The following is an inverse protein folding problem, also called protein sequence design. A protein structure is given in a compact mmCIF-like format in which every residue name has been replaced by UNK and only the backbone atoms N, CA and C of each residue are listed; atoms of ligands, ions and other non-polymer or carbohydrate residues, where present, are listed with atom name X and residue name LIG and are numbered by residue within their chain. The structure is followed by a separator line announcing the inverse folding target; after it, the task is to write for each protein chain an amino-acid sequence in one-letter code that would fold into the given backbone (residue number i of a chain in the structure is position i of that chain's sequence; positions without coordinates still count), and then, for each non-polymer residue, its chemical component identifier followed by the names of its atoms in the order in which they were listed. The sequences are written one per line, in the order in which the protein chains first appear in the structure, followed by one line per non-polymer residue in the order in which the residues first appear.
data_IF_871131811240
#
_entry.id   IF_871131811240
#
_cell.length_a   1.000
_cell.length_b   1.000
_cell.length_c   1.000
_cell.angle_alpha   90.00
_cell.angle_beta   90.00
_cell.angle_gamma   90.00
#
_symmetry.space_group_name_H-M   'P 1'
#
loop_
_entity.id
_entity.type
_entity.pdbx_description
1 polymer ?
#
# COMPACT_ATOMS: atom_id res chain seq x y z
N UNK A 1 -24.97 -21.24 -0.14
CA UNK A 1 -24.70 -19.70 -0.75
C UNK A 1 -23.20 -19.50 0.27
N UNK A 2 -22.42 -20.15 0.01
CA UNK A 2 -20.89 -19.96 0.50
C UNK A 2 -20.53 -18.29 0.28
N UNK A 3 -21.05 -16.95 0.32
CA UNK A 3 -20.00 -15.34 0.16
C UNK A 3 -18.96 -16.39 0.65
N UNK A 4 -17.85 -16.36 -0.34
CA UNK A 4 -16.50 -16.59 -0.09
C UNK A 4 -15.62 -15.06 0.60
N UNK A 5 -15.89 -15.17 1.61
CA UNK A 5 -15.28 -13.78 2.49
C UNK A 5 -13.83 -14.32 2.74
N UNK A 6 -13.05 -15.68 2.87
CA UNK A 6 -11.70 -15.99 2.32
C UNK A 6 -11.59 -16.49 0.98
N UNK A 7 -10.04 -15.89 1.03
CA UNK A 7 -8.99 -15.97 -0.34
C UNK A 7 -7.87 -16.94 0.48
N UNK A 8 -7.19 -17.86 -0.16
CA UNK A 8 -5.88 -18.60 0.55
C UNK A 8 -4.97 -18.36 -0.96
N UNK A 9 -3.75 -18.11 -0.71
CA UNK A 9 -2.27 -18.53 -1.61
C UNK A 9 -1.28 -19.52 -0.89
N UNK A 10 -0.86 -20.43 -1.47
CA UNK A 10 0.40 -20.98 -1.31
C UNK A 10 1.73 -20.29 -1.45
N UNK A 11 2.41 -19.79 -0.41
CA UNK A 11 3.44 -19.03 -0.77
C UNK A 11 4.49 -19.47 0.07
N UNK A 12 5.76 -20.16 -0.91
CA UNK A 12 7.04 -20.80 -0.09
C UNK A 12 6.07 -22.36 0.44
N UNK A 13 6.12 -22.33 1.32
CA UNK A 13 6.02 -23.61 2.15
C UNK A 13 4.61 -23.19 2.98
N UNK A 14 4.26 -22.34 3.41
CA UNK A 14 2.98 -21.52 4.37
C UNK A 14 1.68 -21.05 3.20
N UNK A 15 0.62 -21.51 4.36
CA UNK A 15 -0.57 -20.97 3.74
C UNK A 15 -1.03 -19.30 3.97
N UNK A 16 -1.62 -18.61 2.88
CA UNK A 16 -1.88 -17.00 3.61
C UNK A 16 -3.52 -17.01 3.06
N UNK A 17 -4.42 -16.67 4.34
CA UNK A 17 -5.36 -16.50 4.60
C UNK A 17 -5.83 -14.84 4.23
N UNK A 18 -6.01 -14.57 3.46
CA UNK A 18 -6.86 -13.11 2.82
C UNK A 18 -8.67 -13.35 3.58
N UNK A 19 -8.95 -12.70 4.54
CA UNK A 19 -10.36 -11.90 4.80
C UNK A 19 -10.89 -10.98 3.93
N UNK A 20 -11.58 -11.17 3.42
CA UNK A 20 -12.63 -9.79 2.82
C UNK A 20 -13.28 -9.04 3.25
N UNK A 21 -13.26 -9.39 4.15
CA UNK A 21 -14.07 -8.70 5.28
C UNK A 21 -13.77 -7.32 5.54
N UNK A 22 -12.11 -8.01 6.46
CA UNK A 22 -11.12 -7.14 7.08
C UNK A 22 -10.24 -6.45 5.85
N UNK A 23 -9.94 -7.10 5.06
CA UNK A 23 -8.86 -6.99 4.26
C UNK A 23 -7.36 -7.19 4.95
N UNK A 24 -7.51 -8.29 6.17
CA UNK A 24 -6.19 -8.48 6.55
C UNK A 24 -5.74 -10.23 5.97
N UNK A 25 -4.80 -10.18 6.19
CA UNK A 25 -3.77 -11.44 5.56
C UNK A 25 -3.15 -12.59 6.87
N UNK A 26 -3.56 -13.64 6.92
CA UNK A 26 -3.51 -14.23 8.06
C UNK A 26 -2.34 -15.14 7.67
N UNK A 27 -0.98 -15.42 7.90
CA UNK A 27 0.11 -16.18 7.82
C UNK A 27 -0.02 -17.61 8.82
N UNK A 28 -0.47 -18.49 8.23
CA UNK A 28 -0.31 -19.81 8.50
C UNK A 28 0.53 -20.94 8.53
N UNK A 29 1.48 -21.20 9.60
CA UNK A 29 2.74 -22.11 9.68
C UNK A 29 1.63 -23.36 9.19
N UNK A 30 2.52 -24.82 8.77
CA UNK A 30 2.37 -25.69 8.24
C UNK A 30 1.11 -26.25 9.20
N UNK A 31 1.24 -26.67 10.20
CA UNK A 31 0.49 -27.11 10.80
C UNK A 31 -0.64 -26.42 11.19
N UNK A 32 -1.13 -25.31 11.04
CA UNK A 32 -2.03 -24.54 10.84
C UNK A 32 -2.99 -24.46 9.59
N UNK A 33 -2.32 -24.42 8.45
CA UNK A 33 -2.48 -24.46 6.91
C UNK A 33 -3.53 -25.73 6.90
N UNK A 34 -2.88 -27.07 7.35
CA UNK A 34 -3.59 -28.32 6.90
C UNK A 34 -4.54 -27.81 7.87
N UNK A 35 -4.90 -27.52 9.12
CA UNK A 35 -6.13 -27.59 9.86
C UNK A 35 -7.27 -26.82 9.15
N UNK A 36 -6.87 -25.15 8.81
CA UNK A 36 -7.47 -24.35 7.93
C UNK A 36 -8.00 -24.96 7.00
N UNK A 37 -7.81 -25.79 5.58
CA UNK A 37 -7.71 -26.65 5.05
C UNK A 37 -9.00 -27.72 5.03
N UNK A 38 -8.53 -28.54 6.38
CA UNK A 38 -9.33 -29.53 6.61
C UNK A 38 -11.01 -28.73 7.05
N UNK A 39 -10.90 -27.70 7.62
CA UNK A 39 -12.24 -26.90 7.65
C UNK A 39 -12.69 -25.89 6.93
N UNK A 40 -12.09 -25.76 5.77
CA UNK A 40 -12.57 -25.11 4.61
C UNK A 40 -13.21 -26.22 3.69
N UNK A 41 -12.92 -27.61 3.99
CA UNK A 41 -13.60 -28.95 2.97
C UNK A 41 -14.90 -29.61 4.02
N UNK A 42 -14.97 -29.16 5.47
CA UNK A 42 -16.08 -29.71 5.94
C UNK A 42 -16.28 -29.40 7.68
N UNK A 43 -17.05 -29.42 8.35
CA UNK A 43 -16.92 -28.71 9.49
C UNK A 43 -16.28 -30.32 10.17
N UNK A 44 -15.13 -30.08 11.32
CA UNK A 44 -14.45 -30.75 12.26
C UNK A 44 -14.54 -30.71 13.27
N UNK A 45 -14.80 -31.69 14.13
CA UNK A 45 -14.53 -31.76 15.74
C UNK A 45 -12.91 -31.42 15.99
N UNK A 46 -12.28 -31.12 16.98
CA UNK A 46 -11.08 -30.97 17.47
C UNK A 46 -10.65 -32.16 17.76
N UNK A 47 -10.85 -33.68 17.91
CA UNK A 47 -10.06 -35.08 17.41
C UNK A 47 -10.13 -35.41 15.92
N UNK A 48 -10.80 -34.99 15.20
CA UNK A 48 -10.46 -35.07 13.71
C UNK A 48 -9.37 -34.45 13.08
N UNK A 49 -9.57 -33.31 13.43
CA UNK A 49 -8.15 -32.34 13.27
C UNK A 49 -7.03 -32.69 13.99
N UNK A 50 -7.14 -33.40 15.22
CA UNK A 50 -5.50 -34.35 15.33
C UNK A 50 -5.41 -34.99 14.44
N UNK A 51 -6.24 -36.22 14.10
CA UNK A 51 -6.01 -37.28 13.44
C UNK A 51 -5.41 -36.88 12.12
N UNK A 52 -6.32 -35.81 11.76
CA UNK A 52 -5.52 -35.37 9.95
C UNK A 52 -3.93 -34.52 10.46
N UNK A 53 -3.58 -33.67 11.58
CA UNK A 53 -2.14 -33.49 11.80
C UNK A 53 -1.33 -34.71 11.79
N UNK A 54 -2.09 -36.00 12.56
CA UNK A 54 -1.03 -36.92 13.00
C UNK A 54 -0.49 -37.46 11.72
N UNK A 55 -1.19 -37.64 10.65
CA UNK A 55 -1.35 -38.11 9.52
C UNK A 55 -0.63 -37.37 8.88
N UNK A 56 0.22 -36.02 8.78
CA UNK A 56 1.06 -35.40 8.24
C UNK A 56 2.42 -35.59 9.03
N UNK A 57 2.35 -34.99 10.33
CA UNK A 57 3.23 -35.17 11.30
C UNK A 57 3.39 -36.33 12.41
N UNK A 58 3.98 -37.75 12.06
CA UNK A 58 4.23 -38.99 12.48
C UNK A 58 4.88 -38.80 14.07
N UNK A 59 6.05 -37.79 13.77
CA UNK A 59 6.79 -37.77 15.49
C UNK A 59 6.92 -37.12 16.02
N UNK A 60 5.31 -35.81 15.34
CA UNK A 60 4.83 -34.74 16.58
C UNK A 60 4.27 -35.55 18.30
N UNK A 61 4.69 -34.76 19.13
CA UNK A 61 4.40 -35.10 20.52
C UNK A 61 2.60 -35.95 21.13
N UNK A 62 2.18 -36.69 21.77
CA UNK A 62 1.12 -36.67 22.22
C UNK A 62 0.04 -35.74 22.72
N UNK A 63 0.56 -34.29 22.77
CA UNK A 63 0.52 -33.26 23.69
C UNK A 63 -0.72 -32.20 23.00
N UNK A 64 -0.97 -32.53 21.33
CA UNK A 64 -1.27 -31.67 20.54
C UNK A 64 -2.75 -30.78 20.98
N UNK A 65 -3.63 -31.79 21.60
CA UNK A 65 -4.91 -31.39 21.81
C UNK A 65 -5.12 -29.76 22.30
N UNK A 66 -4.10 -29.64 23.20
CA UNK A 66 -4.10 -28.06 24.01
C UNK A 66 -3.80 -27.52 22.87
N UNK A 67 -3.02 -27.19 21.75
CA UNK A 67 -2.74 -26.70 20.94
C UNK A 67 -3.18 -25.88 19.59
N UNK A 68 -4.50 -27.16 19.43
CA UNK A 68 -5.77 -27.02 18.09
C UNK A 68 -6.46 -26.43 19.07
N UNK A 69 -6.79 -26.61 20.34
CA UNK A 69 -7.89 -25.91 21.10
C UNK A 69 -7.45 -23.90 21.18
N UNK A 70 -6.69 -23.96 22.08
CA UNK A 70 -5.99 -22.65 21.94
C UNK A 70 -5.91 -21.51 20.18
N UNK A 71 -5.50 -22.73 19.00
CA UNK A 71 -5.64 -22.03 17.92
C UNK A 71 -6.86 -21.84 17.70
N UNK A 72 -7.51 -22.80 17.89
CA UNK A 72 -9.35 -22.69 17.46
C UNK A 72 -9.91 -21.54 17.74
N UNK A 73 -9.68 -21.30 19.56
CA UNK A 73 -10.04 -20.13 20.24
C UNK A 73 -9.46 -18.70 19.62
N UNK A 74 -8.40 -19.03 19.43
CA UNK A 74 -7.82 -17.56 18.57
C UNK A 74 -8.06 -16.96 17.47
N UNK A 75 -8.30 -18.22 16.33
CA UNK A 75 -9.40 -18.16 15.27
C UNK A 75 -10.93 -17.72 15.44
N UNK A 76 -11.45 -18.00 15.96
CA UNK A 76 -12.48 -17.66 16.60
C UNK A 76 -12.84 -16.42 17.35
N UNK A 77 -12.12 -15.98 18.21
CA UNK A 77 -12.30 -14.28 18.83
C UNK A 77 -11.78 -13.75 17.65
N UNK A 78 -11.06 -13.66 16.51
CA UNK A 78 -11.26 -13.28 15.41
C UNK A 78 -11.98 -13.12 14.15
N UNK A 79 -12.46 -14.42 14.76
CA UNK A 79 -13.96 -14.69 13.60
C UNK A 79 -13.90 -14.99 12.76
N UNK A 80 -12.94 -16.08 12.05
CA UNK A 80 -12.25 -16.75 11.07
C UNK A 80 -13.41 -18.35 11.03
N UNK A 81 -13.17 -18.84 12.60
CA UNK A 81 -14.00 -20.12 12.72
C UNK A 81 -14.74 -19.81 13.27
N UNK A 82 -15.79 -20.50 13.53
CA UNK A 82 -17.00 -20.85 14.75
C UNK A 82 -17.42 -22.09 14.95
N UNK A 83 -18.10 -22.01 16.17
CA UNK A 83 -18.33 -23.17 16.51
C UNK A 83 -19.92 -23.68 15.98
N UNK A 84 -20.39 -24.42 15.25
CA UNK A 84 -21.61 -24.57 14.77
C UNK A 84 -22.33 -25.58 15.59
N UNK A 85 -23.88 -25.59 16.08
CA UNK A 85 -24.65 -26.00 16.49
C UNK A 85 -24.32 -27.87 17.04
N UNK A 86 -24.02 -28.66 16.34
CA UNK A 86 -23.04 -29.50 16.56
C UNK A 86 -22.08 -29.81 17.30
N UNK A 87 -21.66 -28.54 17.75
CA UNK A 87 -19.97 -28.61 18.28
C UNK A 87 -19.11 -28.97 17.54
N UNK A 88 -19.20 -28.94 16.18
CA UNK A 88 -18.12 -28.88 15.45
C UNK A 88 -17.59 -27.75 15.09
N UNK A 89 -16.62 -27.02 14.50
CA UNK A 89 -15.46 -26.36 14.00
C UNK A 89 -15.70 -25.45 12.42
N UNK A 90 -16.20 -25.06 12.22
CA UNK A 90 -15.87 -24.55 11.08
C UNK A 90 -15.75 -22.76 10.17
N UNK A 91 -15.57 -22.45 9.15
CA UNK A 91 -14.94 -21.34 8.30
C UNK A 91 -15.94 -20.59 9.35
N UNK A 92 -15.79 -19.58 9.17
CA UNK A 92 -17.33 -18.35 9.53
C UNK A 92 -16.96 -17.58 8.01
N UNK A 93 -17.88 -18.00 7.29
CA UNK A 93 -17.90 -17.63 6.14
C UNK A 93 -19.01 -16.24 5.89
N UNK A 94 -19.41 -15.77 7.12
CA UNK A 94 -20.21 -14.49 7.08
C UNK A 94 -19.53 -13.48 7.14
N UNK A 95 -19.70 -12.45 6.17
CA UNK A 95 -18.76 -11.06 5.87
C UNK A 95 -18.94 -9.95 7.30
N UNK A 96 -20.13 -10.14 7.22
CA UNK A 96 -20.68 -9.07 9.04
C UNK A 96 -19.66 -8.85 10.28
N UNK A 97 -19.12 -10.57 10.70
CA UNK A 97 -18.21 -11.36 11.35
C UNK A 97 -16.89 -10.47 11.44
N UNK A 98 -16.57 -9.68 10.67
CA UNK A 98 -15.21 -9.45 10.18
C UNK A 98 -15.07 -7.69 9.58
N UNK A 99 -15.89 -6.88 9.84
CA UNK A 99 -16.28 -5.64 8.92
C UNK A 99 -15.86 -4.85 10.33
N UNK A 100 -14.86 -4.36 9.91
CA UNK A 100 -14.79 -2.97 10.86
C UNK A 100 -15.43 -1.86 10.41
N UNK A 101 -16.49 -0.99 11.54
CA UNK A 101 -17.13 -0.25 11.17
C UNK A 101 -16.84 1.24 10.55
N UNK A 102 -15.61 1.24 10.28
CA UNK A 102 -14.63 2.10 9.81
C UNK A 102 -14.72 2.59 8.12
N UNK A 103 -15.17 1.56 7.73
CA UNK A 103 -15.87 1.76 5.86
C UNK A 103 -17.06 1.88 5.40
N UNK A 104 -18.07 2.75 5.82
CA UNK A 104 -19.34 2.98 6.06
C UNK A 104 -19.33 4.06 4.88
N UNK A 105 -19.37 3.58 3.05
CA UNK A 105 -20.03 4.00 2.51
C UNK A 105 -21.46 4.86 2.64
N UNK A 106 -21.60 6.07 2.57
CA UNK A 106 -22.75 6.46 2.61
C UNK A 106 -22.99 7.84 1.70
N UNK A 107 -24.35 7.41 1.10
CA UNK A 107 -24.58 8.60 -0.10
C UNK A 107 -25.31 9.53 0.95
N UNK A 108 -24.77 10.54 0.92
CA UNK A 108 -25.16 12.25 1.69
C UNK A 108 -25.21 12.96 0.51
N UNK A 109 -25.75 13.85 0.91
CA UNK A 109 -26.25 15.38 -0.15
C UNK A 109 -25.15 16.85 1.08
N UNK A 110 -24.97 16.59 2.41
CA UNK A 110 -24.73 17.37 3.37
C UNK A 110 -23.41 16.73 3.76
N UNK A 111 -22.21 16.63 3.22
CA UNK A 111 -21.32 15.61 3.67
C UNK A 111 -20.21 16.41 5.04
N UNK A 112 -20.38 17.72 4.42
CA UNK A 112 -20.06 18.61 5.69
C UNK A 112 -21.01 19.26 7.03
N UNK A 113 -20.09 19.44 8.08
CA UNK A 113 -20.91 19.95 9.40
C UNK A 113 -21.02 20.99 8.81
N UNK A 114 -22.05 22.31 9.61
CA UNK A 114 -22.04 23.63 9.39
C UNK A 114 -20.58 24.04 10.65
N UNK A 115 -20.04 24.44 10.01
CA UNK A 115 -18.42 24.99 10.38
C UNK A 115 -17.49 24.70 9.65
N UNK A 116 -17.68 23.85 8.44
CA UNK A 116 -16.33 23.51 8.03
C UNK A 116 -15.37 24.69 6.64
N UNK A 117 -14.32 25.02 7.07
CA UNK A 117 -13.76 26.25 6.12
C UNK A 117 -12.89 25.61 4.88
N UNK A 118 -13.19 25.94 4.00
CA UNK A 118 -11.89 25.61 2.82
C UNK A 118 -10.73 26.62 2.82
N UNK A 119 -9.48 25.89 3.05
CA UNK A 119 -8.25 26.59 3.20
C UNK A 119 -7.31 26.44 1.98
N UNK A 120 -7.52 25.23 0.66
CA UNK A 120 -6.84 25.13 -0.33
C UNK A 120 -8.28 24.87 -0.83
N UNK A 121 -7.47 25.08 -2.18
CA UNK A 121 -8.04 24.50 -3.65
C UNK A 121 -6.76 24.31 -5.01
N UNK A 122 -6.88 23.26 -5.46
CA UNK A 122 -5.78 23.48 -6.79
C UNK A 122 -6.74 22.50 -7.80
N UNK A 123 -6.28 22.54 -9.06
CA UNK A 123 -6.59 21.87 -10.04
C UNK A 123 -5.53 20.71 -10.39
N UNK A 124 -5.14 19.86 -10.53
CA UNK A 124 -5.06 19.20 -10.86
C UNK A 124 -4.73 18.39 -12.40
N UNK A 125 -3.51 18.26 -13.14
CA UNK A 125 -3.80 17.74 -14.42
C UNK A 125 -3.29 16.60 -14.29
N UNK A 126 -4.14 15.77 -14.80
CA UNK A 126 -4.04 14.14 -14.77
C UNK A 126 -3.75 13.99 -16.78
N UNK A 127 -3.62 12.82 -16.60
CA UNK A 127 -3.40 12.56 -18.26
C UNK A 127 -4.79 12.66 -19.32
N UNK A 128 -5.85 12.39 -18.71
CA UNK A 128 -6.86 12.50 -19.23
C UNK A 128 -8.19 13.10 -19.14
N UNK A 129 -7.87 13.83 -17.97
CA UNK A 129 -8.47 14.51 -17.53
C UNK A 129 -8.27 15.53 -16.43
N UNK A 130 -9.20 16.70 -15.99
CA UNK A 130 -8.52 17.74 -14.76
C UNK A 130 -9.51 17.33 -13.64
N UNK A 131 -8.69 17.62 -12.28
CA UNK A 131 -9.47 17.27 -10.93
C UNK A 131 -9.29 18.61 -9.94
N UNK A 132 -10.11 19.04 -9.58
CA UNK A 132 -10.30 20.13 -8.81
C UNK A 132 -10.01 19.50 -6.99
N UNK A 133 -9.06 19.20 -6.66
CA UNK A 133 -8.91 18.73 -5.30
C UNK A 133 -9.06 20.38 -4.25
N UNK A 134 -9.46 19.75 -3.39
CA UNK A 134 -10.34 20.78 -2.28
C UNK A 134 -9.80 20.31 -0.47
N UNK A 135 -9.39 21.09 -0.43
CA UNK A 135 -8.81 20.65 1.73
C UNK A 135 -9.78 21.65 2.44
N UNK A 136 -10.82 21.12 3.05
CA UNK A 136 -11.76 22.14 4.06
C UNK A 136 -11.16 21.48 5.93
N UNK A 137 -11.13 22.60 6.65
CA UNK A 137 -10.96 22.34 7.89
C UNK A 137 -12.13 22.62 8.89
N UNK A 138 -12.36 21.93 10.10
CA UNK A 138 -13.27 22.06 11.35
C UNK A 138 -12.41 23.35 11.89
N UNK A 139 -12.26 24.56 12.69
CA UNK A 139 -11.55 25.54 12.54
C UNK A 139 -10.91 25.65 13.88
N UNK A 140 -11.31 25.04 14.97
CA UNK A 140 -10.88 24.46 15.94
C UNK A 140 -10.10 23.36 15.85
N UNK A 141 -10.02 22.55 14.83
CA UNK A 141 -8.75 21.37 14.71
C UNK A 141 -8.23 21.60 13.18
N UNK A 142 -8.08 23.08 13.06
CA UNK A 142 -6.79 22.55 11.89
C UNK A 142 -5.83 22.82 12.25
N UNK A 143 -5.20 21.41 11.87
CA UNK A 143 -4.17 20.91 11.86
C UNK A 143 -3.57 21.62 11.12
N UNK A 144 -2.45 23.12 11.18
CA UNK A 144 -1.90 23.58 10.03
C UNK A 144 -0.70 22.30 9.65
N UNK A 145 -0.81 21.29 10.19
CA UNK A 145 0.61 20.67 9.78
C UNK A 145 -0.30 19.76 9.04
N UNK A 146 -1.27 19.08 8.99
CA UNK A 146 -1.92 18.36 8.08
C UNK A 146 -2.45 18.68 6.73
N UNK A 147 -2.82 20.07 6.65
CA UNK A 147 -2.96 21.00 5.64
C UNK A 147 -1.93 21.50 4.61
N UNK A 148 -0.82 21.51 5.26
CA UNK A 148 0.96 21.34 4.82
C UNK A 148 1.12 20.18 4.41
N UNK A 149 1.06 19.34 5.14
CA UNK A 149 1.22 17.59 4.48
C UNK A 149 0.70 17.12 3.35
N UNK A 150 -0.39 17.66 3.04
CA UNK A 150 -1.18 17.37 1.82
C UNK A 150 -0.93 18.39 1.13
N UNK A 151 -0.67 19.71 0.62
CA UNK A 151 -0.15 20.43 0.08
C UNK A 151 0.85 19.99 -0.49
N UNK A 152 1.92 19.43 0.11
CA UNK A 152 3.64 19.14 0.07
C UNK A 152 3.16 17.79 -0.76
N UNK A 153 2.28 17.03 -0.27
CA UNK A 153 2.01 15.63 -1.17
C UNK A 153 1.71 15.63 -2.95
N UNK A 154 0.72 16.82 -2.61
CA UNK A 154 0.05 17.06 -3.85
C UNK A 154 0.90 17.68 -4.98
N UNK A 155 2.08 18.92 -4.44
CA UNK A 155 3.01 19.62 -4.56
C UNK A 155 3.25 19.13 -5.99
N UNK A 156 3.79 17.79 -6.20
CA UNK A 156 4.55 16.88 -7.14
C UNK A 156 3.68 16.95 -8.57
N UNK A 157 2.26 17.29 -8.29
CA UNK A 157 1.78 16.57 -9.60
C UNK A 157 1.42 18.35 -10.26
N UNK A 158 0.90 17.71 -11.64
CA UNK A 158 1.08 18.81 -12.51
C UNK A 158 0.02 19.66 -12.11
N UNK A 159 0.35 21.40 -12.40
CA UNK A 159 -1.15 21.98 -12.17
C UNK A 159 -1.75 22.25 -13.65
N UNK A 160 -3.20 22.18 -13.04
CA UNK A 160 -4.21 22.92 -14.28
C UNK A 160 -4.36 24.25 -14.54
N UNK A 161 -4.46 24.57 -15.67
CA UNK A 161 -4.92 25.94 -15.83
C UNK A 161 -6.49 26.10 -15.97
N UNK A 162 -7.16 26.10 -14.89
CA UNK A 162 -8.91 26.12 -14.81
C UNK A 162 -9.23 25.27 -14.11
N UNK A 163 -10.89 25.45 -13.65
CA UNK A 163 -11.80 24.50 -13.09
C UNK A 163 -11.53 22.66 -13.80
N UNK A 164 -11.27 22.00 -12.59
CA UNK A 164 -11.84 20.75 -12.71
C UNK A 164 -12.73 20.17 -12.96
N UNK A 165 -12.57 19.04 -14.16
CA UNK A 165 -14.04 18.32 -14.47
C UNK A 165 -14.88 17.28 -13.66
N UNK A 166 -13.98 16.56 -12.33
CA UNK A 166 -13.90 16.33 -11.75
C UNK A 166 -13.59 16.82 -9.93
N UNK A 167 -14.41 16.95 -8.94
CA UNK A 167 -14.25 17.26 -7.61
C UNK A 167 -13.57 16.51 -6.14
N UNK A 168 -12.87 16.11 -6.28
CA UNK A 168 -12.64 15.41 -4.84
C UNK A 168 -12.04 16.67 -3.64
N UNK A 169 -12.60 16.24 -2.56
CA UNK A 169 -12.32 17.20 -1.35
C UNK A 169 -12.73 16.25 -0.16
N UNK A 170 -11.26 16.39 0.81
CA UNK A 170 -10.82 16.18 1.68
C UNK A 170 -11.64 17.19 3.14
N UNK A 171 -11.75 16.88 4.06
CA UNK A 171 -12.19 17.25 5.39
C UNK A 171 -11.74 16.89 6.16
N UNK A 172 -10.58 17.42 6.78
CA UNK A 172 -9.61 17.72 8.21
C UNK A 172 -11.01 17.76 10.07
N UNK A 173 -11.20 16.56 10.28
CA UNK A 173 -12.41 17.49 11.43
C UNK A 173 -11.45 16.44 12.48
N UNK A 174 -10.60 16.90 13.34
CA UNK A 174 -9.77 16.46 14.65
C UNK A 174 -8.64 15.18 14.28
N UNK A 175 -9.32 14.10 14.89
CA UNK A 175 -8.68 12.73 14.32
C UNK A 175 -8.93 12.52 12.86
N UNK A 176 -10.35 12.62 12.78
CA UNK A 176 -11.49 11.97 11.57
C UNK A 176 -10.83 12.79 10.00
N UNK A 177 -10.69 12.08 9.35
CA UNK A 177 -10.92 12.89 7.73
C UNK A 177 -12.54 12.30 7.01
N UNK A 178 -12.81 12.76 6.66
CA UNK A 178 -14.24 12.81 5.58
C UNK A 178 -13.49 13.40 4.45
N UNK A 179 -13.77 12.35 3.57
CA UNK A 179 -13.73 12.78 2.06
C UNK A 179 -15.17 12.35 1.11
N UNK A 180 -15.15 13.42 0.29
CA UNK A 180 -16.05 13.28 -0.79
C UNK A 180 -14.73 13.07 -2.01
N UNK A 181 -15.37 11.96 -2.43
CA UNK A 181 -15.31 11.19 -3.81
C UNK A 181 -16.23 11.04 -5.10
N UNK A 182 -16.23 11.70 -5.99
CA UNK A 182 -17.29 11.61 -6.90
C UNK A 182 -18.81 11.37 -6.58
N UNK A 183 -18.90 12.30 -5.68
CA UNK A 183 -20.03 12.45 -5.03
C UNK A 183 -20.38 10.94 -3.84
N UNK A 184 -19.45 10.49 -3.63
CA UNK A 184 -19.41 9.25 -3.08
C UNK A 184 -19.15 9.83 -1.17
N UNK A 185 -19.36 9.70 -0.27
CA UNK A 185 -18.81 10.10 1.04
C UNK A 185 -18.02 8.96 2.08
N UNK A 186 -16.68 8.90 2.24
CA UNK A 186 -16.42 8.13 3.15
C UNK A 186 -15.38 8.84 4.21
N UNK A 187 -15.66 8.26 5.42
CA UNK A 187 -15.07 8.45 6.74
C UNK A 187 -13.91 7.76 7.35
N UNK A 188 -12.39 8.45 7.39
CA UNK A 188 -11.63 7.87 7.82
C UNK A 188 -11.18 7.87 9.14
N UNK A 189 -10.17 7.04 9.80
CA UNK A 189 -9.85 7.15 11.10
C UNK A 189 -8.29 8.28 11.50
N UNK A 190 -8.03 9.01 10.09
CA UNK A 190 -6.48 9.64 10.18
C UNK A 190 -6.48 9.67 8.63
N UNK A 191 -5.56 11.08 8.57
CA UNK A 191 -4.83 11.71 7.34
C UNK A 191 -4.31 10.94 6.33
N UNK A 192 -3.68 9.87 7.07
CA UNK A 192 -2.68 9.14 5.62
C UNK A 192 -3.71 8.46 5.55
N UNK A 193 -5.14 7.43 5.63
CA UNK A 193 -5.76 6.67 5.40
C UNK A 193 -6.39 7.62 4.35
N UNK A 194 -7.09 8.69 4.74
CA UNK A 194 -7.69 9.78 3.69
C UNK A 194 -6.58 10.37 2.56
N UNK A 195 -5.11 10.47 2.75
CA UNK A 195 -4.62 10.57 1.68
C UNK A 195 -4.40 8.91 0.82
N UNK A 196 -4.51 8.55 1.32
CA UNK A 196 -4.53 7.00 0.58
C UNK A 196 -5.89 6.96 -0.15
N UNK A 197 -7.31 7.22 -0.15
CA UNK A 197 -8.24 7.31 -0.64
C UNK A 197 -7.86 8.43 -1.72
N UNK A 198 -7.52 9.54 -1.32
CA UNK A 198 -7.54 10.49 -2.26
C UNK A 198 -6.57 10.08 -3.19
N UNK A 199 -5.46 9.37 -3.20
CA UNK A 199 -4.68 9.07 -4.53
C UNK A 199 -5.13 8.02 -4.77
N UNK A 200 -5.68 6.70 -4.81
CA UNK A 200 -6.61 5.65 -5.33
C UNK A 200 -7.74 6.80 -5.81
N UNK A 201 -8.38 7.44 -5.69
CA UNK A 201 -9.62 8.44 -6.31
C UNK A 201 -8.57 8.91 -7.98
N UNK A 202 -7.91 9.92 -7.44
CA UNK A 202 -6.62 10.19 -8.31
C UNK A 202 -5.98 9.21 -9.27
N UNK A 203 -5.91 8.02 -8.94
CA UNK A 203 -5.07 7.26 -9.68
C UNK A 203 -6.59 6.59 -10.68
N UNK A 204 -7.68 6.40 -10.26
CA UNK A 204 -8.85 5.76 -10.90
C UNK A 204 -8.94 6.99 -11.74
N UNK A 205 -9.07 8.28 -11.37
CA UNK A 205 -9.45 9.71 -12.75
C UNK A 205 -7.99 9.35 -13.83
N UNK A 206 -7.37 9.09 -13.23
CA UNK A 206 -5.88 9.43 -14.05
C UNK A 206 -5.93 8.22 -15.38
N UNK A 207 -6.52 6.87 -14.74
CA UNK A 207 -6.49 5.79 -15.90
C UNK A 207 -7.95 5.18 -15.56
N UNK A 208 -8.58 5.65 -16.28
CA UNK A 208 -10.19 5.14 -16.19
C UNK A 208 -10.42 4.16 -16.57
N UNK A 209 -9.08 3.60 -17.94
CA UNK A 209 -9.52 2.23 -18.38
C UNK A 209 -8.93 1.31 -17.89
N UNK A 210 -8.23 1.37 -16.86
CA UNK A 210 -7.86 0.36 -15.55
C UNK A 210 -8.90 0.34 -14.63
N UNK A 211 -9.28 -1.38 -14.92
CA UNK A 211 -10.21 -1.72 -13.85
C UNK A 211 -9.48 -2.11 -12.49
N UNK A 212 -9.66 -2.00 -11.38
CA UNK A 212 -9.31 -2.16 -10.09
C UNK A 212 -7.77 -2.37 -9.52
N UNK A 213 -7.57 -0.85 -9.78
CA UNK A 213 -5.92 -0.20 -9.54
C UNK A 213 -5.90 -0.80 -8.15
N UNK A 214 -4.59 -1.17 -7.81
CA UNK A 214 -3.90 -1.11 -6.34
C UNK A 214 -2.83 0.05 -6.14
N UNK A 215 -2.98 0.04 -4.94
CA UNK A 215 -2.04 0.89 -3.86
C UNK A 215 -1.40 0.67 -3.44
N UNK A 216 -0.11 0.91 -3.10
CA UNK A 216 0.98 0.44 -2.48
C UNK A 216 1.75 1.25 -1.91
N UNK A 217 2.25 0.61 -0.31
CA UNK A 217 3.14 2.00 0.08
C UNK A 217 4.87 1.17 -0.26
N UNK A 218 5.52 2.57 -1.73
CA UNK A 218 6.66 2.00 -2.51
C UNK A 218 6.90 3.64 -3.32
N UNK A 219 8.21 3.32 -3.34
CA UNK A 219 8.65 4.43 -4.42
C UNK A 219 8.64 3.44 -5.69
N UNK A 220 8.69 4.31 -6.81
CA UNK A 220 8.94 3.82 -8.31
C UNK A 220 9.50 4.38 -9.11
N UNK A 221 10.42 3.59 -9.69
CA UNK A 221 11.84 4.02 -10.34
C UNK A 221 11.91 3.41 -11.26
N UNK A 222 11.81 3.96 -12.71
CA UNK A 222 12.25 3.60 -14.07
C UNK A 222 13.80 3.64 -14.71
N UNK A 223 14.12 2.72 -15.32
CA UNK A 223 15.47 2.82 -16.02
C UNK A 223 15.30 2.47 -17.96
N UNK A 224 16.32 2.02 -18.01
CA UNK A 224 15.90 1.73 -19.53
C UNK A 224 15.23 0.19 -19.97
N UNK A 225 14.88 -0.61 -18.67
CA UNK A 225 14.52 -2.08 -18.93
C UNK A 225 12.92 -2.08 -18.36
N UNK A 226 12.81 -0.74 -17.41
CA UNK A 226 11.21 -1.03 -17.07
C UNK A 226 11.36 -0.21 -15.36
N UNK A 227 10.50 -0.12 -14.53
CA UNK A 227 10.53 0.17 -13.15
C UNK A 227 11.12 -0.94 -11.89
N UNK A 228 11.68 -0.19 -11.63
CA UNK A 228 11.86 -1.23 -10.07
C UNK A 228 10.86 -0.40 -8.90
N UNK A 229 10.50 -1.15 -8.49
CA UNK A 229 8.94 -1.24 -7.67
C UNK A 229 9.84 -1.28 -6.15
N UNK A 230 10.17 -0.08 -5.45
CA UNK A 230 10.89 -0.05 -4.08
C UNK A 230 9.93 -0.18 -2.83
N UNK A 231 8.93 -1.15 -2.36
CA UNK A 231 8.08 -1.06 -1.00
C UNK A 231 9.37 -1.15 0.34
N UNK A 232 8.89 -0.06 1.08
CA UNK A 232 10.09 -0.11 2.61
C UNK A 232 8.80 0.41 3.56
N UNK A 233 9.72 0.01 4.66
CA UNK A 233 9.12 0.90 5.91
C UNK A 233 9.41 2.41 5.79
N UNK A 234 8.63 2.87 6.84
CA UNK A 234 8.91 4.31 7.02
C UNK A 234 10.88 4.14 7.64
N UNK A 235 11.55 5.41 6.97
CA UNK A 235 13.01 5.33 7.63
C UNK A 235 14.03 4.34 6.94
N UNK A 236 13.75 3.31 5.93
CA UNK A 236 14.42 2.27 5.47
C UNK A 236 15.99 3.41 4.29
N UNK A 237 15.31 4.55 4.30
CA UNK A 237 16.14 5.39 3.36
C UNK A 237 15.52 5.11 1.50
N UNK A 238 14.40 4.94 1.56
CA UNK A 238 13.76 4.66 0.40
C UNK A 238 13.66 6.20 -0.31
N UNK A 239 12.86 7.15 0.18
CA UNK A 239 12.54 8.22 -0.47
C UNK A 239 14.28 8.88 -0.51
N UNK A 240 15.20 8.95 0.11
CA UNK A 240 16.49 9.37 -0.63
C UNK A 240 17.19 8.35 -1.60
N UNK A 241 16.84 7.50 -1.51
CA UNK A 241 16.87 6.65 -2.77
C UNK A 241 16.77 6.55 -4.17
N UNK A 242 15.27 7.32 -3.67
CA UNK A 242 14.43 7.35 -4.95
C UNK A 242 14.77 9.09 -5.76
N UNK A 243 15.05 9.69 -4.70
CA UNK A 243 15.38 11.37 -4.94
C UNK A 243 17.10 11.21 -5.89
N UNK A 244 17.89 10.46 -4.96
CA UNK A 244 19.11 10.40 -5.79
C UNK A 244 19.27 9.68 -7.08
N UNK A 245 18.25 8.46 -7.30
CA UNK A 245 18.06 7.70 -8.88
C UNK A 245 17.88 8.85 -9.59
N UNK A 246 16.84 9.60 -9.09
CA UNK A 246 15.74 10.72 -10.27
C UNK A 246 16.88 11.46 -10.59
N UNK A 247 18.02 12.05 -9.89
CA UNK A 247 18.87 12.91 -9.92
C UNK A 247 20.01 12.53 -11.23
N UNK A 248 20.10 10.86 -10.84
CA UNK A 248 21.30 10.57 -11.49
C UNK A 248 20.55 9.95 -13.05
N UNK A 249 19.09 10.43 -13.39
CA UNK A 249 18.59 10.47 -15.00
C UNK A 249 17.46 9.13 -14.75
N UNK A 250 17.48 8.30 -13.85
CA UNK A 250 16.19 7.76 -13.91
C UNK A 250 14.99 8.14 -13.79
N UNK A 251 14.01 7.79 -14.37
CA UNK A 251 12.67 7.90 -14.53
C UNK A 251 11.87 7.80 -12.90
N UNK A 252 11.56 9.20 -12.55
CA UNK A 252 10.54 8.97 -11.21
C UNK A 252 9.23 8.47 -11.61
N UNK A 253 8.28 7.45 -10.92
CA UNK A 253 6.95 6.84 -10.92
C UNK A 253 6.07 7.50 -10.07
N UNK A 254 6.77 7.66 -8.64
CA UNK A 254 5.89 7.99 -7.35
C UNK A 254 6.86 7.56 -6.39
N UNK A 255 6.23 8.34 -5.09
CA UNK A 255 6.83 8.02 -3.95
C UNK A 255 5.83 8.09 -2.62
N UNK A 256 6.19 7.01 -1.49
CA UNK A 256 5.09 7.00 -0.17
C UNK A 256 3.88 6.23 -1.03
N UNK A 257 2.88 6.44 -2.16
CA UNK A 257 2.25 5.67 -2.96
C UNK A 257 1.95 5.71 -4.25
N UNK A 258 2.29 4.57 -4.51
CA UNK A 258 2.19 4.45 -6.09
C UNK A 258 0.95 3.18 -6.34
N UNK A 259 0.34 2.94 -7.89
CA UNK A 259 -1.01 2.97 -8.21
C UNK A 259 -0.05 1.57 -9.12
N UNK A 260 -0.60 0.43 -8.99
CA UNK A 260 -0.70 -0.52 -10.33
C UNK A 260 -1.93 -1.24 -10.59
N UNK A 261 -1.95 -1.46 -11.92
CA UNK A 261 -3.10 -2.39 -12.47
C UNK A 261 -2.52 -3.38 -13.32
N UNK A 262 -3.63 -4.20 -14.02
CA UNK A 262 -3.44 -5.47 -15.08
C UNK A 262 -3.59 -4.02 -15.84
N UNK A 263 -2.48 -4.49 -16.98
CA UNK A 263 -3.06 -4.02 -18.73
C UNK A 263 -4.90 -5.14 -19.06
N UNK A 264 -5.36 -4.11 -20.08
CA UNK A 264 -6.56 -4.90 -20.53
C UNK A 264 -5.70 -5.70 -21.37
N UNK A 265 -4.86 -5.20 -22.01
CA UNK A 265 -4.16 -6.48 -23.20
C UNK A 265 -3.40 -7.76 -22.43
N UNK A 266 -3.86 -8.82 -22.22
CA UNK A 266 -3.50 -9.70 -21.42
C UNK A 266 -1.98 -10.49 -21.70
N UNK A 267 -0.92 -9.38 -22.89
CA UNK A 267 0.04 -9.61 -22.95
C UNK A 267 0.86 -9.07 -22.06
N UNK A 268 0.25 -7.70 -21.55
CA UNK A 268 0.93 -6.51 -20.77
C UNK A 268 1.40 -6.89 -20.01
N UNK A 269 1.10 -7.74 -18.71
CA UNK A 269 0.73 -8.02 -17.42
C UNK A 269 0.65 -6.77 -16.32
N UNK A 270 1.20 -6.80 -15.65
CA UNK A 270 1.04 -5.56 -14.36
C UNK A 270 1.84 -4.17 -14.76
N UNK A 271 1.56 -3.19 -14.78
CA UNK A 271 1.85 -1.97 -15.49
C UNK A 271 1.80 -0.93 -14.01
N UNK A 272 2.79 -0.33 -13.71
CA UNK A 272 2.74 1.21 -12.62
C UNK A 272 1.96 1.61 -13.62
N UNK A 273 1.22 2.60 -12.45
CA UNK A 273 -0.17 3.78 -13.17
C UNK A 273 1.03 5.11 -12.44
N UNK A 274 2.01 5.83 -13.09
CA UNK A 274 2.23 7.19 -12.86
C UNK A 274 1.78 7.89 -11.84
N UNK A 275 2.09 8.60 -10.75
CA UNK A 275 1.01 9.88 -10.40
C UNK A 275 2.20 10.11 -9.49
N UNK A 276 3.24 11.14 -10.48
CA UNK A 276 4.17 11.37 -9.54
C UNK A 276 4.22 12.53 -8.10
N UNK A 277 3.93 12.10 -7.39
CA UNK A 277 4.07 13.26 -5.81
C UNK A 277 5.06 13.50 -5.82
N UNK A 278 4.82 15.00 -4.51
CA UNK A 278 6.22 15.06 -4.05
C UNK A 278 7.43 14.22 -3.46
N UNK A 279 8.49 13.99 -3.50
CA UNK A 279 9.32 13.61 -2.41
C UNK A 279 9.68 14.17 -0.86
N UNK A 280 8.88 13.45 0.01
CA UNK A 280 8.90 13.53 1.31
C UNK A 280 10.16 13.68 2.22
N UNK A 281 11.17 14.29 1.79
CA UNK A 281 12.79 14.66 2.07
C UNK A 281 13.26 15.29 3.64
N UNK A 282 13.10 13.62 4.44
CA UNK A 282 13.18 14.20 5.69
C UNK A 282 14.70 15.09 6.29
N UNK A 283 14.72 15.62 7.17
CA UNK A 283 15.84 16.66 7.48
C UNK A 283 17.33 15.89 7.37
N UNK A 284 17.53 14.69 7.83
CA UNK A 284 18.71 13.89 7.67
C UNK A 284 19.22 13.47 6.21
N UNK A 285 18.39 14.06 5.15
CA UNK A 285 19.10 13.97 4.04
C UNK A 285 18.95 15.23 3.12
N UNK A 286 18.69 16.18 4.22
CA UNK A 286 18.54 17.87 2.60
C UNK A 286 20.27 18.17 2.52
N UNK A 287 21.18 17.66 3.59
CA UNK A 287 22.54 18.15 2.75
C UNK A 287 23.02 17.18 1.80
N UNK A 288 22.82 15.88 1.77
CA UNK A 288 22.93 14.86 1.20
C UNK A 288 22.46 15.10 -0.75
N UNK A 289 21.04 15.51 -0.53
CA UNK A 289 20.44 15.72 -1.66
C UNK A 289 20.71 17.33 -2.20
N UNK A 290 20.81 18.31 -1.34
CA UNK A 290 21.21 19.65 -1.91
C UNK A 290 22.08 19.67 -3.21
N UNK A 291 23.19 19.26 -3.11
CA UNK A 291 23.65 19.22 -4.11
C UNK A 291 22.96 19.13 -5.53
N UNK A 292 22.26 17.91 -5.28
CA UNK A 292 21.37 17.35 -6.36
C UNK A 292 20.21 18.47 -7.02
N UNK A 293 19.90 19.07 -5.87
CA UNK A 293 18.52 19.67 -5.74
C UNK A 293 18.70 20.84 -4.67
N UNK A 294 19.41 21.98 -5.85
CA UNK A 294 19.42 22.95 -5.16
C UNK A 294 18.32 23.86 -4.46
N UNK A 295 16.98 23.56 -4.96
CA UNK A 295 16.07 24.23 -4.81
C UNK A 295 15.28 23.70 -2.98
N UNK A 296 15.80 22.49 -3.07
CA UNK A 296 15.77 21.90 -1.62
C UNK A 296 15.71 23.00 -0.76
N UNK A 297 17.14 23.74 -0.45
CA UNK A 297 16.85 24.43 0.33
C UNK A 297 15.99 25.77 1.09
N UNK A 298 15.12 26.18 -0.06
CA UNK A 298 14.56 27.15 0.00
C UNK A 298 13.18 26.87 0.22
N UNK A 299 13.09 25.09 0.29
CA UNK A 299 11.48 24.78 0.36
C UNK A 299 10.99 24.45 1.54
N UNK A 300 9.12 25.33 2.11
CA UNK A 300 8.98 25.15 3.43
C UNK A 300 8.88 23.73 4.18
N UNK A 301 9.29 24.03 5.34
CA UNK A 301 9.44 22.92 6.68
C UNK A 301 7.72 22.94 6.89
N UNK A 302 7.53 21.31 6.63
CA UNK A 302 6.47 20.68 7.22
C UNK A 302 6.81 19.58 8.60
N UNK A 303 6.50 19.94 9.78
CA UNK A 303 6.71 19.49 10.53
C UNK A 303 5.11 18.60 11.17
N UNK A 304 5.17 16.88 11.36
CA UNK A 304 3.81 16.36 11.92
C UNK A 304 4.60 15.52 12.26
N UNK A 305 3.66 14.58 12.87
CA UNK A 305 4.83 12.95 14.38
C UNK A 305 5.67 13.08 14.41
N UNK A 306 6.23 14.16 15.16
CA UNK A 306 7.67 14.42 15.27
C UNK A 306 8.93 14.56 14.11
N UNK A 307 8.16 14.44 12.66
CA UNK A 307 9.23 14.17 11.58
C UNK A 307 9.14 15.54 11.39
N UNK A 308 10.16 16.50 10.66
CA UNK A 308 10.28 17.14 9.51
C UNK A 308 10.94 16.90 8.18
N UNK A 309 9.92 17.73 7.37
CA UNK A 309 10.04 16.93 6.13
C UNK A 309 9.89 18.52 4.88
N UNK A 310 10.79 18.31 3.85
CA UNK A 310 10.22 19.06 2.50
C UNK A 310 10.11 18.38 1.82
N UNK A 311 8.89 19.09 0.62
CA UNK A 311 8.24 18.34 -0.33
C UNK A 311 8.87 18.62 -1.30
N UNK A 312 10.10 17.74 -2.32
CA UNK A 312 10.90 18.14 -3.56
C UNK A 312 9.65 17.71 -4.72
N UNK A 313 8.96 18.14 -5.20
CA UNK A 313 8.75 18.31 -6.37
C UNK A 313 9.72 17.76 -8.06
N UNK A 314 9.81 16.39 -8.10
CA UNK A 314 10.62 15.85 -9.20
C UNK A 314 10.20 16.58 -10.82
N UNK A 315 10.95 17.39 -11.44
CA UNK A 315 10.56 17.77 -12.75
C UNK A 315 10.34 17.18 -13.70
N UNK A 316 8.93 17.34 -14.19
CA UNK A 316 8.60 16.89 -15.05
C UNK A 316 9.01 16.00 -16.45
N UNK A 317 10.45 16.76 -16.47
CA UNK A 317 11.19 16.04 -18.18
C UNK A 317 11.76 14.42 -17.45
N UNK A 318 11.30 14.20 -15.82
CA UNK A 318 11.97 12.88 -15.63
C UNK A 318 10.86 12.33 -15.08
N UNK A 319 9.74 12.60 -14.88
CA UNK A 319 8.46 11.63 -14.45
C UNK A 319 8.47 10.49 -16.06
N UNK A 320 8.05 9.39 -15.13
CA UNK A 320 7.92 8.02 -15.82
C UNK A 320 6.16 8.39 -16.88
N UNK A 321 6.61 8.53 -17.94
CA UNK A 321 5.37 9.10 -19.07
C UNK A 321 4.20 7.84 -19.47
N UNK A 322 3.15 8.05 -19.44
CA UNK A 322 2.19 7.29 -20.18
C UNK A 322 2.56 6.00 -21.24
N UNK A 323 3.36 6.66 -22.56
CA UNK A 323 3.88 5.85 -23.46
C UNK A 323 5.27 5.25 -23.04
N UNK A 324 5.78 5.14 -21.93
CA UNK A 324 7.31 4.96 -21.56
C UNK A 324 7.43 3.43 -21.06
N UNK A 325 8.03 2.60 -21.58
CA UNK A 325 8.35 0.86 -21.08
C UNK A 325 8.75 1.00 -19.95
N UNK A 326 9.30 1.73 -19.30
CA UNK A 326 9.38 2.30 -17.80
C UNK A 326 7.99 2.21 -16.89
N UNK A 327 6.68 1.85 -17.17
CA UNK A 327 5.41 1.05 -17.12
C UNK A 327 5.83 -0.16 -16.38
N UNK A 328 6.49 -0.66 -16.83
CA UNK A 328 6.74 -2.00 -16.90
C UNK A 328 7.20 -2.58 -15.36
N UNK A 329 6.55 -3.26 -14.43
CA UNK A 329 7.50 -3.72 -12.81
C UNK A 329 8.36 -4.58 -13.50
N UNK A 330 9.87 -4.70 -13.13
CA UNK A 330 11.02 -5.57 -13.71
C UNK A 330 11.81 -6.33 -12.84
N UNK A 331 11.31 -5.31 -11.22
CA UNK A 331 12.06 -5.80 -9.88
C UNK A 331 11.34 -5.55 -8.85
N UNK A 332 11.25 -6.39 -8.13
CA UNK A 332 11.09 -5.97 -6.33
C UNK A 332 11.80 -5.26 -5.69
N UNK A 333 12.75 -4.18 -5.24
CA UNK A 333 13.81 -3.96 -4.75
C UNK A 333 13.15 -3.43 -2.75
N UNK A 334 13.65 -3.98 -1.97
CA UNK A 334 13.73 -3.64 -0.44
C UNK A 334 14.59 -3.23 0.17
N UNK A 335 14.81 -1.83 -0.47
CA UNK A 335 15.69 -0.55 0.59
C UNK A 335 15.72 -1.06 1.89
N UNK A 336 16.90 -0.86 2.41
CA UNK A 336 18.00 -0.91 3.86
C UNK A 336 18.76 -0.05 4.03
N UNK A 337 18.84 1.18 4.20
CA UNK A 337 20.17 2.34 5.00
C UNK A 337 20.56 1.49 6.21
N UNK A 338 21.96 1.07 6.16
CA UNK A 338 22.48 0.66 7.41
C UNK A 338 23.59 1.73 7.05
N UNK A 339 24.23 2.48 8.55
CA UNK A 339 25.45 2.93 8.36
C UNK A 339 26.44 2.39 8.55
N UNK A 340 27.61 2.92 7.46
CA UNK A 340 28.99 1.83 7.59
C UNK A 340 28.53 0.20 7.10
N UNK A 341 27.23 0.09 6.31
CA UNK A 341 27.62 -1.42 5.67
C UNK A 341 28.17 -1.84 4.64
N UNK A 342 28.49 -2.59 4.35
CA UNK A 342 28.76 -3.04 2.78
C UNK A 342 27.23 -2.94 2.17
N UNK A 343 27.35 -2.51 0.58
CA UNK A 343 26.13 -3.07 -0.29
C UNK A 343 26.16 -4.11 -0.83
N UNK A 344 24.90 -4.32 -0.66
CA UNK A 344 24.88 -5.86 -1.04
C UNK A 344 23.27 -5.99 -1.66
N UNK A 345 22.84 -6.73 -2.93
CA UNK A 345 21.40 -7.39 -3.37
C UNK A 345 21.80 -8.58 -3.38
N UNK A 346 20.41 -8.82 -2.77
CA UNK A 346 20.03 -10.38 -2.48
C UNK A 346 19.20 -10.54 -2.76
N UNK A 347 19.00 -11.83 -3.30
CA UNK A 347 17.68 -12.54 -3.51
C UNK A 347 16.89 -12.77 -2.42
N UNK A 348 15.18 -12.84 -2.70
CA UNK A 348 14.36 -13.16 -1.24
C UNK A 348 13.39 -14.18 -1.75
N UNK A 349 12.61 -14.64 -1.03
CA UNK A 349 11.74 -15.68 -0.95
C UNK A 349 10.34 -14.74 -1.08
N UNK A 350 8.96 -15.98 -1.71
CA UNK A 350 8.34 -14.80 -1.93
C UNK A 350 7.20 -14.57 -0.63
N UNK A 351 7.54 -15.34 0.40
CA UNK A 351 6.73 -15.33 1.53
C UNK A 351 7.66 -13.79 2.65
N UNK A 352 9.14 -13.79 1.98
CA UNK A 352 9.52 -12.64 2.50
C UNK A 352 9.28 -11.04 1.94
N UNK A 353 8.54 -11.38 0.50
CA UNK A 353 8.51 -10.66 -0.37
C UNK A 353 7.03 -9.66 0.46
N UNK A 354 5.96 -10.80 0.56
CA UNK A 354 4.45 -10.16 0.72
C UNK A 354 5.06 -9.88 2.28
N UNK A 355 5.14 -10.29 3.07
CA UNK A 355 5.67 -9.98 4.57
C UNK A 355 6.37 -8.54 4.53
N UNK A 356 7.30 -8.22 3.93
CA UNK A 356 7.62 -6.99 3.70
C UNK A 356 6.59 -5.91 3.35
N UNK A 357 5.85 -6.19 1.90
CA UNK A 357 5.10 -5.38 1.96
C UNK A 357 4.19 -5.43 2.70
N UNK A 358 3.27 -5.87 3.44
CA UNK A 358 2.47 -5.93 4.73
C UNK A 358 3.25 -5.30 5.61
N UNK A 359 4.27 -5.08 5.91
CA UNK A 359 4.90 -4.55 7.37
C UNK A 359 4.96 -3.17 6.53
N UNK A 360 5.05 -2.42 5.23
CA UNK A 360 5.32 -1.50 5.22
C UNK A 360 3.90 -0.61 4.53
N UNK A 361 2.96 -1.41 4.43
CA UNK A 361 1.62 -0.75 3.85
C UNK A 361 0.48 -0.36 4.99
N UNK A 362 0.89 -0.28 6.42
CA UNK A 362 0.10 -0.08 7.56
C UNK A 362 -0.20 1.12 7.75
N UNK A 363 -0.30 2.12 7.25
CA UNK A 363 -0.61 3.44 7.08
C UNK A 363 -0.95 4.14 5.99
N UNK A 364 -1.31 3.91 4.75
CA UNK A 364 -1.66 4.86 4.04
C UNK A 364 -2.14 4.39 2.58
N UNK A 365 -1.70 2.84 2.54
CA UNK A 365 -2.24 2.15 1.49
C UNK A 365 -4.06 1.88 1.74
N UNK A 366 -5.09 1.66 1.21
CA UNK A 366 -6.28 1.14 1.09
C UNK A 366 -5.88 -0.49 1.36
N UNK A 367 -6.67 -1.20 2.11
CA UNK A 367 -6.68 -2.42 2.08
C UNK A 367 -6.60 -3.12 1.06
N UNK A 368 -6.24 -3.90 0.70
CA UNK A 368 -6.61 -4.11 -0.73
C UNK A 368 -7.71 -5.54 -0.70
N UNK A 369 -8.74 -5.36 -1.29
CA UNK A 369 -9.69 -6.50 -1.38
C UNK A 369 -9.05 -7.77 -2.03
N UNK A 370 -9.87 -9.16 -2.11
CA UNK A 370 -9.73 -10.21 -2.69
C UNK A 370 -8.40 -10.18 -3.95
N UNK A 371 -9.56 -9.08 -5.03
CA UNK A 371 -9.24 -8.64 -6.27
C UNK A 371 -7.14 -7.86 -6.34
N UNK A 372 -7.53 -7.06 -5.24
CA UNK A 372 -5.95 -6.25 -4.74
C UNK A 372 -5.10 -7.19 -4.17
N UNK A 373 -5.61 -8.27 -3.62
CA UNK A 373 -5.06 -9.19 -2.76
C UNK A 373 -3.95 -10.26 -4.08
N UNK A 374 -5.04 -10.58 -4.94
CA UNK A 374 -4.65 -11.12 -6.13
C UNK A 374 -3.70 -10.46 -7.17
N UNK A 375 -3.62 -9.57 -7.05
CA UNK A 375 -2.74 -8.28 -8.29
C UNK A 375 -1.37 -8.45 -7.77
N UNK A 376 -1.43 -7.94 -6.22
CA UNK A 376 -0.25 -8.16 -5.52
C UNK A 376 0.87 -9.10 -5.59
N UNK A 377 -0.22 -10.64 -5.42
CA UNK A 377 0.79 -11.87 -5.37
C UNK A 377 1.04 -12.27 -6.95
N UNK A 378 0.24 -11.76 -7.40
CA UNK A 378 0.91 -11.60 -9.47
C UNK A 378 2.08 -10.45 -9.98
N UNK A 379 1.76 -9.44 -9.07
CA UNK A 379 3.47 -8.44 -9.14
C UNK A 379 4.57 -9.67 -8.52
N UNK A 380 4.50 -10.43 -7.41
CA UNK A 380 5.50 -10.76 -6.23
C UNK A 380 6.36 -12.00 -7.20
N UNK A 381 4.67 -12.82 -7.82
CA UNK A 381 5.69 -13.73 -8.92
C UNK A 381 6.13 -13.67 -9.87
N UNK A 382 5.69 -12.43 -10.47
CA UNK A 382 6.10 -11.80 -11.87
C UNK A 382 7.38 -11.14 -12.49
N UNK A 383 7.78 -10.86 -11.17
CA UNK A 383 9.12 -10.23 -11.05
C UNK A 383 10.81 -10.98 -10.34
N UNK A 384 11.90 -10.82 -10.23
CA UNK A 384 12.34 -10.86 -9.42
C UNK A 384 12.31 -10.35 -7.94
N UNK A 385 12.48 -10.38 -6.74
CA UNK A 385 12.87 -9.79 -5.72
C UNK A 385 13.77 -9.67 -5.09
N UNK A 386 14.43 -8.31 -4.53
CA UNK A 386 15.61 -8.54 -3.71
C UNK A 386 16.07 -7.33 -2.45
N UNK A 387 16.36 -7.95 -1.96
CA UNK A 387 16.77 -6.82 -0.26
C UNK A 387 18.24 -6.11 -1.10
N UNK A 388 17.86 -5.27 -0.30
CA UNK A 388 19.33 -4.41 -1.12
C UNK A 388 19.65 -3.33 0.20
N UNK A 389 20.60 -3.93 0.96
CA UNK A 389 21.43 -3.18 1.99
C UNK A 389 22.44 -2.12 1.67
N UNK A 390 22.70 -0.96 1.87
CA UNK A 390 23.48 0.07 1.37
C UNK A 390 23.88 1.22 2.81
N UNK A 391 25.13 1.94 2.72
CA UNK A 391 25.60 2.83 3.14
C UNK A 391 25.51 3.80 2.14
N UNK A 392 25.84 3.20 1.22
CA UNK A 392 26.13 4.73 0.22
C UNK A 392 25.66 4.55 -1.07
N UNK A 393 25.18 5.98 -1.48
CA UNK A 393 24.10 5.87 -2.75
C UNK A 393 25.06 5.40 -3.97
N UNK A 394 25.92 6.11 -4.20
CA UNK A 394 26.44 5.19 -5.12
C UNK A 394 26.55 3.95 -5.71
N UNK A 395 26.59 3.26 -4.55
CA UNK A 395 27.08 1.54 -4.50
C UNK A 395 25.62 1.23 -4.94
N UNK A 396 24.69 2.14 -4.07
CA UNK A 396 22.72 1.21 -4.36
C UNK A 396 22.95 1.89 -5.75
N UNK A 397 23.17 3.00 -6.40
CA UNK A 397 23.18 2.81 -7.55
C UNK A 397 23.36 1.50 -9.11
N UNK A 398 24.86 0.99 -8.33
CA UNK A 398 25.59 0.71 -9.27
C UNK A 398 24.97 -0.63 -9.26
N UNK A 399 24.42 -1.35 -7.92
CA UNK A 399 23.41 -2.54 -8.23
C UNK A 399 22.34 -2.21 -8.33
N UNK A 400 21.75 -1.73 -8.43
CA UNK A 400 20.20 -1.58 -9.41
C UNK A 400 20.51 -0.86 -10.75
N UNK A 401 21.44 -0.56 -10.84
CA UNK A 401 21.93 -0.85 -12.87
C UNK A 401 21.79 -2.25 -13.33
N UNK A 402 22.60 -2.87 -12.49
CA UNK A 402 22.26 -4.21 -13.16
C UNK A 402 21.19 -4.99 -12.92
N UNK A 403 19.92 -4.33 -12.89
CA UNK A 403 18.87 -5.24 -12.67
C UNK A 403 18.07 -4.58 -14.37
N UNK A 404 18.95 -4.07 -15.33
CA UNK A 404 18.36 -3.04 -16.12
C UNK A 404 18.31 -3.81 -17.33
#
# INVERSE_FOLDING_TARGET
MVSQRFGWYEIDDALIVVDAASGEALFLNQSASILWLALTEAPCSEAELADILAGYFPDLPSGQATGITALLGDWEAKGLCRQGASGRWEVNGDPSAGADDARSDKATADWRGGGAQLVWSRGIRLHVETVAVEIWVTPDHASREGVERLQGFLGGLPQAEGPGQSRLAIWIDGPQCHLLLDGVHRTTQGLSDATGFLFQALVNHAYPECRNPITLHAGAIGNAGGTIIMPAISGSGKTTLTAYLAAQGWRYGGDDIIGLARAETPDAGLLLLPLPSALGIKTGSWALLAPHFPALRDLPEVRYEGKQVRYLPVPASHHIGPEHQGRRPIALVFPRYVAGSACSLRGISEGEALRSILESGSGASASPDLDGFATLIALIRSVPRYRLEYDRLDDAVRELAQLA
#
